data_IF_986524914879
#
_entry.id   IF_986524914879
#
_cell.length_a   1.000
_cell.length_b   1.000
_cell.length_c   1.000
_cell.angle_alpha   90.00
_cell.angle_beta   90.00
_cell.angle_gamma   90.00
#
_symmetry.space_group_name_H-M   'P 1'
#
loop_
_entity.id
_entity.type
_entity.pdbx_description
1 polymer ?
#
# COMPACT_ATOMS: atom_id res chain seq x y z
N UNK A 1 -32.95 30.27 -3.26
CA UNK A 1 -32.70 29.29 -3.40
C UNK A 1 -31.48 28.98 -4.07
N UNK A 2 -30.51 29.03 -3.31
CA UNK A 2 -29.06 28.89 -4.68
C UNK A 2 -28.89 27.71 -4.87
N UNK A 3 -28.42 26.62 -5.74
CA UNK A 3 -29.13 25.74 -6.40
C UNK A 3 -27.43 25.20 -5.64
N UNK A 4 -27.36 23.93 -5.02
CA UNK A 4 -26.19 23.08 -5.19
C UNK A 4 -25.90 22.92 -6.35
N UNK A 5 -24.70 23.09 -6.40
CA UNK A 5 -23.36 22.85 -7.53
C UNK A 5 -23.04 20.86 -7.37
N UNK A 6 -23.89 20.48 -7.67
CA UNK A 6 -23.49 18.81 -8.28
C UNK A 6 -22.03 18.26 -8.36
N UNK A 7 -21.03 18.40 -7.16
CA UNK A 7 -19.78 18.02 -7.67
C UNK A 7 -19.58 16.60 -8.22
N UNK A 8 -19.46 16.64 -9.50
CA UNK A 8 -19.04 15.72 -10.74
C UNK A 8 -18.27 14.64 -10.30
N UNK A 9 -18.48 13.46 -9.64
CA UNK A 9 -16.96 12.53 -9.80
C UNK A 9 -16.33 12.40 -10.51
N UNK A 10 -14.48 12.00 -9.97
CA UNK A 10 -13.52 11.83 -11.22
C UNK A 10 -13.37 10.89 -11.98
N UNK A 11 -15.11 10.58 -12.35
CA UNK A 11 -15.19 9.49 -13.52
C UNK A 11 -16.30 9.58 -14.23
N UNK A 12 -16.77 10.97 -13.62
CA UNK A 12 -18.55 11.17 -14.34
C UNK A 12 -17.87 11.50 -15.85
N UNK A 13 -18.69 10.69 -16.65
CA UNK A 13 -18.28 10.52 -18.55
C UNK A 13 -19.09 12.14 -18.97
N UNK A 14 -19.74 13.45 -17.95
CA UNK A 14 -19.93 14.37 -19.02
C UNK A 14 -18.51 15.33 -19.08
N UNK A 15 -17.40 14.57 -17.80
CA UNK A 15 -15.92 15.21 -18.28
C UNK A 15 -15.36 15.04 -19.44
N UNK A 16 -15.80 13.75 -20.17
CA UNK A 16 -15.41 13.33 -21.41
C UNK A 16 -16.09 13.66 -22.84
N UNK A 17 -16.80 14.66 -22.67
CA UNK A 17 -16.88 15.51 -23.69
C UNK A 17 -15.94 16.11 -24.46
N UNK A 18 -14.70 15.41 -25.17
CA UNK A 18 -13.85 15.45 -25.75
C UNK A 18 -14.23 16.95 -26.92
N UNK A 19 -14.13 17.69 -26.43
CA UNK A 19 -13.82 18.79 -27.84
C UNK A 19 -12.70 18.70 -28.42
N UNK A 20 -12.73 18.58 -29.62
CA UNK A 20 -10.93 18.66 -30.63
C UNK A 20 -10.58 20.09 -30.39
N UNK A 21 -9.07 20.42 -30.45
CA UNK A 21 -8.19 21.10 -29.74
C UNK A 21 -8.91 23.15 -30.30
N UNK A 22 -9.19 22.27 -31.68
CA UNK A 22 -9.51 23.61 -32.37
C UNK A 22 -11.05 23.95 -32.32
N UNK A 23 -11.76 23.23 -31.82
CA UNK A 23 -13.22 23.51 -31.77
C UNK A 23 -13.27 23.54 -30.37
N UNK A 24 -12.37 23.84 -29.19
CA UNK A 24 -12.01 23.90 -27.65
C UNK A 24 -11.67 25.38 -28.05
N UNK A 25 -10.69 25.90 -28.71
CA UNK A 25 -9.98 27.30 -28.93
C UNK A 25 -11.37 28.30 -29.46
N UNK A 26 -11.89 27.44 -30.21
CA UNK A 26 -12.84 28.15 -31.32
C UNK A 26 -14.20 28.59 -29.94
N UNK A 27 -14.38 28.04 -29.32
CA UNK A 27 -15.62 27.87 -28.22
C UNK A 27 -16.84 27.60 -28.77
N UNK A 28 -16.39 26.76 -29.93
CA UNK A 28 -17.30 25.65 -30.90
C UNK A 28 -18.04 24.48 -30.13
N UNK A 29 -19.23 24.01 -30.55
CA UNK A 29 -19.48 22.92 -30.73
C UNK A 29 -19.03 22.21 -31.04
N UNK A 30 -18.09 20.74 -30.99
CA UNK A 30 -17.71 19.47 -31.72
C UNK A 30 -18.49 18.58 -32.06
N UNK A 31 -18.54 17.56 -32.80
CA UNK A 31 -19.23 16.61 -33.05
C UNK A 31 -18.44 15.10 -33.04
N UNK A 32 -17.21 15.81 -32.57
CA UNK A 32 -16.37 14.11 -31.84
C UNK A 32 -16.01 12.95 -32.70
N UNK A 33 -16.27 13.39 -34.15
CA UNK A 33 -15.81 13.07 -35.26
C UNK A 33 -14.66 13.03 -35.70
N UNK A 34 -13.44 12.67 -36.39
CA UNK A 34 -12.59 13.01 -36.67
C UNK A 34 -12.13 12.72 -38.54
N UNK A 35 -12.33 13.81 -39.40
CA UNK A 35 -12.45 15.20 -38.70
C UNK A 35 -13.66 15.31 -37.93
N UNK A 36 -13.86 16.27 -37.22
CA UNK A 36 -15.30 16.77 -36.53
C UNK A 36 -16.26 17.79 -37.59
N UNK A 37 -17.19 17.76 -38.22
CA UNK A 37 -17.98 18.62 -38.91
C UNK A 37 -17.34 20.29 -38.73
N UNK A 38 -17.49 20.73 -37.91
CA UNK A 38 -16.95 21.79 -37.57
C UNK A 38 -15.39 22.17 -38.32
N UNK A 39 -14.41 21.05 -37.88
CA UNK A 39 -13.01 21.39 -38.34
C UNK A 39 -13.17 21.27 -40.02
N UNK A 40 -14.42 20.64 -40.87
CA UNK A 40 -14.07 19.47 -41.77
C UNK A 40 -14.26 21.16 -43.11
N UNK A 41 -15.66 21.58 -42.43
CA UNK A 41 -16.19 22.84 -43.11
C UNK A 41 -15.27 24.15 -43.02
N UNK A 42 -14.15 24.51 -41.71
CA UNK A 42 -13.41 25.12 -41.99
C UNK A 42 -11.32 25.12 -42.37
N UNK A 43 -11.60 23.93 -43.29
CA UNK A 43 -10.15 23.08 -43.44
C UNK A 43 -9.45 23.10 -42.27
N UNK A 44 -10.13 23.14 -41.02
CA UNK A 44 -8.82 23.16 -39.58
C UNK A 44 -8.41 21.85 -39.25
N UNK A 45 -7.18 21.89 -38.96
CA UNK A 45 -6.55 20.63 -38.42
C UNK A 45 -7.85 20.34 -37.16
N UNK A 46 -8.00 18.79 -37.54
CA UNK A 46 -9.16 18.39 -36.38
C UNK A 46 -8.02 17.19 -35.31
N UNK A 47 -7.37 17.86 -34.34
CA UNK A 47 -6.82 17.26 -33.12
C UNK A 47 -7.40 17.19 -31.91
N UNK A 48 -7.15 15.74 -31.32
CA UNK A 48 -7.71 15.16 -30.04
C UNK A 48 -6.15 15.46 -28.85
N UNK A 49 -6.73 16.06 -28.11
CA UNK A 49 -5.35 15.45 -27.29
C UNK A 49 -5.47 14.00 -26.41
N UNK A 50 -4.10 13.78 -26.85
CA UNK A 50 -3.75 12.04 -26.57
C UNK A 50 -3.82 11.30 -24.91
N UNK A 51 -4.60 11.57 -24.64
CA UNK A 51 -4.78 11.00 -23.18
C UNK A 51 -3.54 9.42 -22.86
N UNK A 52 -2.45 10.58 -22.17
CA UNK A 52 -1.52 9.54 -21.67
C UNK A 52 -1.61 8.46 -21.13
N UNK A 53 -0.94 7.39 -21.60
CA UNK A 53 -1.52 5.78 -21.23
C UNK A 53 -1.42 5.36 -20.27
N UNK A 54 -1.88 6.81 -18.85
CA UNK A 54 -2.08 6.38 -17.48
C UNK A 54 -3.75 5.60 -17.46
N UNK A 55 -3.70 4.33 -17.00
CA UNK A 55 -5.38 4.00 -16.58
C UNK A 55 -5.72 4.71 -15.30
N UNK A 56 -7.07 4.94 -15.31
CA UNK A 56 -7.96 5.60 -13.92
C UNK A 56 -7.17 5.30 -12.98
N UNK A 57 -6.33 6.34 -12.26
CA UNK A 57 -5.37 6.45 -10.98
C UNK A 57 -6.89 6.75 -10.28
N UNK A 58 -6.61 6.37 -8.84
CA UNK A 58 -7.69 6.82 -7.84
C UNK A 58 -6.95 8.14 -7.21
N UNK A 59 -7.47 9.46 -7.74
CA UNK A 59 -7.02 10.47 -7.31
C UNK A 59 -7.24 10.90 -5.92
N UNK A 60 -6.07 10.71 -4.76
CA UNK A 60 -5.93 10.97 -3.46
C UNK A 60 -5.15 12.34 -3.81
N UNK A 61 -6.63 13.11 -3.03
CA UNK A 61 -6.56 14.48 -2.21
C UNK A 61 -5.10 14.74 -1.82
N UNK A 62 -4.09 15.21 -2.44
CA UNK A 62 -2.77 15.51 -2.39
C UNK A 62 -2.89 16.50 -1.13
N UNK A 63 -2.59 16.12 0.38
CA UNK A 63 -2.51 17.69 1.52
C UNK A 63 -3.05 17.49 2.39
N UNK A 64 -4.63 17.16 2.68
CA UNK A 64 -5.62 16.93 3.65
C UNK A 64 -5.46 15.21 4.06
N UNK A 65 -5.07 14.48 4.04
CA UNK A 65 -4.59 13.58 4.68
C UNK A 65 -4.34 13.74 6.33
N UNK A 66 -5.21 13.16 7.17
CA UNK A 66 -5.08 13.10 8.48
C UNK A 66 -4.52 11.86 8.79
N UNK A 67 -2.86 12.15 9.28
CA UNK A 67 -2.20 11.20 9.86
C UNK A 67 -2.68 10.84 11.36
N UNK A 68 -2.00 10.38 11.88
CA UNK A 68 -2.45 10.04 13.49
C UNK A 68 -1.51 11.70 14.34
N UNK A 69 -0.45 12.15 13.45
CA UNK A 69 -0.05 13.20 13.75
C UNK A 69 -0.71 14.65 13.00
N UNK A 70 -1.62 14.88 12.21
CA UNK A 70 -2.65 15.47 11.67
C UNK A 70 -3.79 15.64 11.67
N UNK A 71 -4.39 14.45 12.49
CA UNK A 71 -5.67 14.43 13.54
C UNK A 71 -5.95 14.93 14.67
N UNK A 72 -4.57 15.37 14.95
CA UNK A 72 -4.67 16.10 16.39
C UNK A 72 -5.32 17.70 16.55
N UNK A 73 -4.93 18.27 14.59
CA UNK A 73 -5.38 19.40 14.44
C UNK A 73 -6.81 19.96 14.15
N UNK A 74 -7.46 18.76 13.48
CA UNK A 74 -8.59 18.99 12.79
C UNK A 74 -10.01 18.93 13.75
N UNK A 75 -9.72 18.97 15.11
CA UNK A 75 -10.82 19.15 16.23
C UNK A 75 -10.39 20.11 17.26
N UNK A 76 -9.85 20.83 16.87
CA UNK A 76 -9.35 21.97 17.50
C UNK A 76 -9.29 23.14 17.70
N UNK A 77 -10.37 23.81 16.61
CA UNK A 77 -10.44 25.36 16.80
C UNK A 77 -10.80 25.84 18.18
N UNK A 78 -10.12 25.43 18.99
CA UNK A 78 -10.16 26.15 20.60
C UNK A 78 -8.51 26.18 21.26
N UNK A 79 -8.04 27.10 21.66
CA UNK A 79 -6.70 27.15 21.85
C UNK A 79 -6.11 26.03 22.89
N UNK A 80 -5.44 25.73 22.45
CA UNK A 80 -4.56 24.57 23.28
C UNK A 80 -3.56 23.71 22.88
N UNK A 81 -2.72 23.32 23.53
CA UNK A 81 -1.43 22.65 22.93
C UNK A 81 -1.09 22.00 21.47
N UNK A 82 -0.23 22.06 20.59
CA UNK A 82 -0.06 20.99 19.78
C UNK A 82 -0.04 19.15 20.46
N UNK A 83 -0.81 18.54 19.77
CA UNK A 83 -0.30 17.33 20.35
C UNK A 83 1.25 16.62 19.95
N UNK A 84 2.17 16.88 20.85
CA UNK A 84 3.28 16.60 20.78
C UNK A 84 3.17 14.45 20.85
N UNK A 85 3.92 14.17 20.20
CA UNK A 85 4.84 13.12 20.68
C UNK A 85 5.31 13.07 21.53
N UNK A 86 4.96 12.30 22.63
CA UNK A 86 5.58 12.09 23.56
C UNK A 86 7.30 12.04 23.91
N UNK A 87 8.02 13.04 24.39
CA UNK A 87 9.26 13.06 24.45
C UNK A 87 10.13 11.92 25.16
N UNK A 88 10.69 10.72 24.52
CA UNK A 88 11.09 9.68 24.81
C UNK A 88 12.83 10.11 25.11
N UNK A 89 13.03 9.64 26.18
CA UNK A 89 14.94 10.06 26.26
C UNK A 89 15.19 8.28 26.40
N UNK A 90 16.83 8.25 25.60
CA UNK A 90 17.01 7.40 26.28
C UNK A 90 17.68 6.66 27.68
N UNK A 91 17.38 5.53 27.93
CA UNK A 91 18.04 5.36 29.44
C UNK A 91 19.81 5.56 29.55
N UNK A 92 19.57 6.08 30.68
CA UNK A 92 21.01 6.37 30.95
C UNK A 92 22.17 6.99 30.50
N UNK A 93 21.66 8.66 29.52
CA UNK A 93 22.46 9.24 29.30
C UNK A 93 23.55 8.62 27.77
N UNK A 94 23.17 7.78 27.31
CA UNK A 94 23.87 7.25 26.13
C UNK A 94 24.88 7.90 25.64
N UNK A 95 26.14 7.82 26.08
CA UNK A 95 26.91 8.81 25.04
C UNK A 95 27.59 8.84 23.72
N UNK A 96 27.56 7.25 23.33
CA UNK A 96 27.33 7.16 22.18
C UNK A 96 26.34 7.23 21.22
N UNK A 97 26.53 8.04 20.54
CA UNK A 97 25.64 8.44 19.33
C UNK A 97 24.79 7.32 18.32
N UNK A 98 25.76 6.55 18.02
CA UNK A 98 25.35 5.05 17.79
C UNK A 98 24.22 3.76 17.98
N UNK A 99 24.45 4.10 19.22
CA UNK A 99 23.74 3.30 20.34
C UNK A 99 22.51 4.32 20.24
N UNK A 100 22.49 5.38 20.69
CA UNK A 100 21.52 6.07 20.52
C UNK A 100 20.43 6.01 19.35
N UNK A 101 20.99 5.90 18.33
CA UNK A 101 20.17 5.51 16.76
C UNK A 101 19.84 3.96 17.01
N UNK A 102 20.15 3.26 17.53
CA UNK A 102 19.71 1.86 17.50
C UNK A 102 18.62 1.83 18.53
N UNK A 103 18.93 2.52 19.75
CA UNK A 103 17.66 2.52 20.40
C UNK A 103 16.58 3.09 19.91
N UNK A 104 16.63 4.52 19.20
CA UNK A 104 15.18 5.06 18.81
C UNK A 104 14.59 4.60 17.12
N UNK A 105 15.40 3.22 16.98
CA UNK A 105 15.11 2.43 15.90
C UNK A 105 14.02 1.04 16.36
N UNK A 106 14.87 0.59 17.46
CA UNK A 106 13.66 0.17 18.52
C UNK A 106 12.40 0.50 19.17
N UNK A 107 12.19 2.14 19.44
CA UNK A 107 11.48 2.78 19.50
C UNK A 107 10.53 2.76 18.36
N UNK A 108 10.71 3.21 17.22
CA UNK A 108 10.46 3.05 15.92
C UNK A 108 9.36 1.77 15.91
N UNK A 109 10.43 0.86 15.73
CA UNK A 109 9.84 -0.59 15.18
C UNK A 109 8.99 -1.22 16.07
N UNK A 110 9.14 -0.64 18.00
CA UNK A 110 7.78 -1.31 18.41
C UNK A 110 6.68 -0.25 18.46
N UNK A 111 6.85 0.87 18.11
CA UNK A 111 5.78 1.76 18.04
C UNK A 111 5.12 1.78 16.45
N UNK A 112 5.88 0.77 15.73
CA UNK A 112 5.14 0.48 14.02
C UNK A 112 4.63 -0.67 13.64
N UNK A 113 3.89 -1.27 14.21
CA UNK A 113 3.74 -2.88 13.72
C UNK A 113 2.83 -2.30 12.60
N UNK A 114 3.19 -3.13 11.22
CA UNK A 114 2.19 -2.87 9.92
C UNK A 114 1.52 -4.03 9.98
N UNK A 115 1.44 -5.17 10.76
CA UNK A 115 0.63 -6.20 10.36
C UNK A 115 -0.30 -6.41 12.00
N UNK A 116 0.50 -5.69 13.03
CA UNK A 116 -0.57 -5.46 14.57
C UNK A 116 -0.04 -6.63 15.47
N UNK A 117 1.17 -7.37 14.32
CA UNK A 117 1.63 -8.25 15.66
C UNK A 117 2.68 -7.87 16.41
N UNK A 118 2.34 -8.54 17.70
CA UNK A 118 3.61 -8.28 18.95
C UNK A 118 5.02 -8.53 18.92
N UNK A 119 5.01 -9.54 17.85
CA UNK A 119 6.50 -10.07 17.21
C UNK A 119 6.41 -9.93 15.72
N UNK A 120 7.65 -9.24 15.60
CA UNK A 120 7.96 -9.53 13.73
C UNK A 120 8.85 -8.46 13.16
N UNK A 121 9.88 -7.63 14.08
CA UNK A 121 10.55 -6.65 13.14
C UNK A 121 11.71 -6.32 14.07
N UNK A 122 12.17 -6.34 15.21
CA UNK A 122 13.17 -5.42 16.19
C UNK A 122 14.15 -6.46 16.47
N UNK A 123 13.99 -7.80 16.94
CA UNK A 123 14.70 -8.55 17.53
C UNK A 123 15.31 -9.18 16.38
N UNK A 124 14.64 -9.83 15.57
CA UNK A 124 15.21 -10.57 14.17
C UNK A 124 16.04 -9.35 13.26
N UNK A 125 15.66 -8.68 13.24
CA UNK A 125 16.52 -7.62 12.14
C UNK A 125 17.76 -7.39 13.04
N UNK A 126 18.01 -6.92 14.07
CA UNK A 126 18.93 -6.46 15.24
C UNK A 126 20.12 -7.45 15.30
N UNK A 127 19.72 -8.79 15.38
CA UNK A 127 20.22 -9.95 15.20
C UNK A 127 21.00 -10.24 13.80
N UNK A 128 20.14 -10.14 12.77
CA UNK A 128 20.75 -9.94 11.62
C UNK A 128 21.88 -9.32 11.58
N UNK A 129 21.80 -8.06 11.31
CA UNK A 129 22.46 -6.75 11.84
C UNK A 129 24.05 -7.01 12.41
N UNK A 130 23.54 -7.60 13.34
CA UNK A 130 25.05 -7.98 14.91
C UNK A 130 25.40 -9.22 13.50
N UNK A 131 24.96 -9.96 13.35
CA UNK A 131 25.76 -11.46 12.37
C UNK A 131 26.71 -10.51 11.20
N UNK A 132 26.49 -9.62 10.78
CA UNK A 132 27.08 -8.97 9.81
C UNK A 132 27.92 -7.37 10.34
N UNK A 133 27.60 -6.96 11.20
CA UNK A 133 28.20 -6.16 11.73
C UNK A 133 29.70 -5.91 11.98
N UNK A 134 30.67 -6.84 11.89
CA UNK A 134 32.25 -6.59 10.91
C UNK A 134 32.50 -6.09 9.99
N UNK A 135 31.34 -5.77 8.85
CA UNK A 135 31.42 -4.87 8.13
C UNK A 135 31.19 -3.86 8.08
N UNK A 136 30.38 -3.24 8.91
CA UNK A 136 29.28 -1.94 8.79
C UNK A 136 28.64 -1.85 7.73
N UNK A 137 27.72 -3.18 7.64
CA UNK A 137 26.75 -3.54 6.47
C UNK A 137 25.63 -2.81 6.51
N UNK A 138 25.16 -2.61 5.11
CA UNK A 138 24.16 -1.89 4.65
C UNK A 138 23.15 -1.62 5.25
N UNK A 139 22.57 -2.71 5.83
CA UNK A 139 21.70 -3.30 6.55
C UNK A 139 21.53 -2.18 8.37
N UNK A 140 22.81 -2.12 8.77
CA UNK A 140 22.78 -1.49 9.24
C UNK A 140 22.82 -0.19 9.87
N UNK A 141 23.70 0.30 8.28
CA UNK A 141 23.91 1.90 8.40
C UNK A 141 22.04 2.27 8.02
N UNK A 142 21.42 1.72 7.57
CA UNK A 142 19.92 1.90 6.96
C UNK A 142 18.91 2.28 8.67
N UNK A 143 19.14 1.22 9.76
CA UNK A 143 18.77 1.17 11.12
C UNK A 143 19.13 2.60 11.35
N UNK A 144 20.55 2.58 11.46
CA UNK A 144 20.82 3.59 12.16
C UNK A 144 20.68 5.26 11.20
N UNK A 145 19.84 5.01 9.89
CA UNK A 145 19.49 6.16 9.08
C UNK A 145 18.43 6.70 9.61
N UNK A 146 16.87 5.36 9.91
CA UNK A 146 16.00 5.35 10.53
C UNK A 146 15.95 5.70 11.60
N UNK A 147 16.92 5.19 12.76
CA UNK A 147 16.87 5.65 14.07
C UNK A 147 16.64 6.86 14.42
N UNK A 148 18.18 7.57 13.74
CA UNK A 148 18.47 8.92 13.60
C UNK A 148 17.40 9.91 13.29
N UNK A 149 16.41 9.28 12.25
CA UNK A 149 15.18 10.21 11.35
C UNK A 149 14.30 10.45 12.81
N UNK A 150 14.28 9.06 13.31
CA UNK A 150 12.79 8.83 14.07
C UNK A 150 13.05 9.69 15.60
N UNK A 151 14.21 10.13 15.73
CA UNK A 151 14.73 10.57 17.27
C UNK A 151 14.19 12.48 16.79
N UNK A 152 14.88 12.33 15.56
CA UNK A 152 14.33 13.65 15.25
C UNK A 152 13.02 14.49 15.10
N UNK A 153 11.81 13.45 15.04
CA UNK A 153 10.72 13.40 14.99
C UNK A 153 10.06 13.42 16.70
N UNK A 154 10.26 12.80 17.43
CA UNK A 154 10.18 12.72 18.78
C UNK A 154 10.86 14.05 19.78
N UNK A 155 11.24 14.76 18.84
CA UNK A 155 12.06 16.05 19.48
C UNK A 155 13.14 15.65 20.67
N UNK A 156 13.48 14.48 20.82
CA UNK A 156 15.10 13.94 21.05
C UNK A 156 16.07 14.80 21.25
N UNK A 157 16.42 15.98 20.34
CA UNK A 157 17.62 16.66 20.45
C UNK A 157 17.82 17.48 21.19
N UNK A 158 18.88 17.63 21.95
CA UNK A 158 19.02 18.39 23.01
C UNK A 158 20.13 19.98 22.80
N UNK A 159 19.02 20.95 22.81
CA UNK A 159 19.67 22.37 22.49
C UNK A 159 19.71 22.74 20.84
N UNK A 160 20.17 24.25 21.06
CA UNK A 160 20.09 24.74 19.33
C UNK A 160 21.27 24.06 18.25
N UNK A 161 20.73 24.14 17.49
CA UNK A 161 21.00 23.97 15.93
C UNK A 161 20.96 21.47 16.12
N UNK A 162 21.05 21.11 17.31
CA UNK A 162 20.50 19.90 16.99
C UNK A 162 19.91 19.30 16.65
N UNK A 163 18.86 19.98 16.05
CA UNK A 163 17.71 19.32 14.67
C UNK A 163 18.82 19.04 13.21
N UNK A 164 19.09 20.34 13.43
CA UNK A 164 20.10 20.22 11.62
C UNK A 164 21.21 19.54 11.78
N UNK A 165 21.91 19.10 12.84
CA UNK A 165 22.75 17.85 13.16
C UNK A 165 22.63 16.66 13.59
N UNK A 166 21.53 15.98 13.52
CA UNK A 166 20.67 14.74 13.84
C UNK A 166 20.30 14.87 12.13
N UNK A 167 19.65 15.97 11.49
CA UNK A 167 19.04 15.89 9.66
C UNK A 167 20.38 15.56 9.25
N UNK A 168 21.19 15.98 9.03
CA UNK A 168 22.37 15.65 8.78
C UNK A 168 23.44 14.13 8.78
N UNK A 169 23.04 13.52 10.66
CA UNK A 169 23.72 12.25 10.07
C UNK A 169 22.62 11.12 9.76
N UNK A 170 21.19 11.29 9.86
CA UNK A 170 20.45 10.84 9.65
C UNK A 170 20.53 10.58 7.78
N UNK A 171 20.95 11.64 7.35
CA UNK A 171 21.06 11.61 5.77
C UNK A 171 22.69 10.78 5.71
N UNK A 172 23.61 11.12 6.69
CA UNK A 172 24.85 10.68 6.18
C UNK A 172 24.73 9.18 5.81
N UNK A 173 24.22 8.26 7.20
CA UNK A 173 23.71 7.06 6.66
C UNK A 173 22.87 6.73 5.94
N UNK A 174 21.87 7.04 5.59
CA UNK A 174 21.17 6.87 4.27
C UNK A 174 21.71 6.58 2.87
N UNK A 175 22.62 7.53 2.62
CA UNK A 175 23.43 8.14 1.57
C UNK A 175 24.79 6.43 1.85
N UNK A 176 25.63 6.12 3.02
CA UNK A 176 26.02 5.54 3.26
C UNK A 176 25.47 3.40 3.32
N UNK A 177 23.92 3.91 3.74
CA UNK A 177 23.29 2.31 3.62
C UNK A 177 23.28 2.47 1.86
N UNK A 178 22.93 3.36 0.98
CA UNK A 178 22.72 2.63 -0.15
C UNK A 178 23.76 2.83 -1.16
N UNK A 179 25.22 3.24 -0.52
CA UNK A 179 26.57 2.89 -1.13
C UNK A 179 26.63 1.29 -0.91
N UNK A 180 26.61 1.28 0.16
CA UNK A 180 26.99 -0.10 0.43
C UNK A 180 26.04 -1.35 -0.09
N UNK A 181 24.58 -1.20 0.04
CA UNK A 181 23.78 -1.33 -0.77
C UNK A 181 24.23 -2.31 -2.08
N UNK A 182 24.72 -0.95 -2.98
CA UNK A 182 24.89 -1.25 -4.24
C UNK A 182 26.02 -1.68 -4.29
N UNK A 183 26.67 -1.74 -3.62
CA UNK A 183 28.35 -3.31 -3.96
C UNK A 183 28.01 -4.19 -3.16
N UNK A 184 26.97 -4.62 -2.52
CA UNK A 184 26.55 -6.05 -2.00
C UNK A 184 25.90 -6.71 -3.32
N UNK A 185 24.66 -5.61 -4.04
CA UNK A 185 23.91 -5.95 -5.43
C UNK A 185 25.27 -6.39 -6.63
N UNK A 186 25.75 -5.65 -6.63
CA UNK A 186 27.04 -5.71 -7.41
C UNK A 186 28.19 -7.21 -7.53
N UNK A 187 28.00 -7.29 -6.06
CA UNK A 187 29.36 -8.20 -5.53
C UNK A 187 28.11 -9.55 -5.48
N UNK A 188 26.98 -9.60 -5.37
CA UNK A 188 25.76 -11.01 -5.44
C UNK A 188 25.73 -11.30 -7.17
N UNK A 189 25.76 -10.26 -7.96
CA UNK A 189 25.69 -10.33 -9.53
C UNK A 189 26.78 -11.22 -9.97
N UNK A 190 28.22 -10.65 -9.07
CA UNK A 190 29.55 -11.08 -10.15
C UNK A 190 29.98 -12.52 -9.33
N UNK A 191 28.92 -13.58 -8.55
CA UNK A 191 29.93 -14.41 -7.58
C UNK A 191 29.19 -15.97 -7.42
N UNK A 192 29.71 -16.78 -7.99
CA UNK A 192 29.62 -17.95 -7.84
C UNK A 192 29.56 -18.83 -6.59
N UNK A 193 28.93 -17.84 -5.27
CA UNK A 193 28.58 -18.85 -4.28
C UNK A 193 27.48 -19.52 -4.05
N UNK A 194 27.56 -20.87 -3.25
CA UNK A 194 26.56 -21.65 -2.89
C UNK A 194 25.84 -21.15 -2.30
N UNK A 195 24.62 -21.86 -2.24
CA UNK A 195 23.30 -21.31 -2.04
C UNK A 195 23.10 -21.02 -0.37
N UNK A 196 23.68 -21.87 -0.07
CA UNK A 196 23.52 -21.46 1.53
C UNK A 196 24.38 -20.02 2.43
N UNK A 197 25.27 -19.70 1.27
CA UNK A 197 26.15 -17.96 1.80
C UNK A 197 25.39 -17.12 1.45
N UNK A 198 24.53 -17.01 0.90
CA UNK A 198 23.74 -16.36 -0.43
C UNK A 198 22.36 -15.70 0.50
N UNK A 199 21.94 -16.58 1.75
CA UNK A 199 20.28 -16.54 2.16
C UNK A 199 20.66 -15.43 3.16
N UNK A 200 21.50 -15.29 4.02
CA UNK A 200 21.64 -14.37 5.07
C UNK A 200 21.48 -12.86 4.08
N UNK A 201 22.50 -12.72 3.01
CA UNK A 201 23.03 -11.59 2.38
C UNK A 201 21.74 -11.12 1.38
N UNK A 202 21.24 -11.95 1.00
CA UNK A 202 19.32 -11.67 0.34
C UNK A 202 18.34 -10.82 1.56
N UNK A 203 18.56 -11.40 2.77
CA UNK A 203 17.47 -11.28 3.79
C UNK A 203 18.17 -10.22 4.22
N UNK A 204 19.07 -9.83 4.24
CA UNK A 204 19.98 -7.94 4.66
C UNK A 204 19.58 -7.43 3.23
N UNK A 205 19.45 -7.56 1.87
CA UNK A 205 19.13 -6.75 0.99
C UNK A 205 17.86 -6.78 1.28
N UNK A 206 16.69 -7.46 1.49
CA UNK A 206 15.57 -7.06 1.72
C UNK A 206 14.90 -5.99 2.67
N UNK A 207 15.36 -6.41 3.71
CA UNK A 207 15.48 -5.71 4.88
C UNK A 207 15.83 -4.30 4.60
N UNK A 208 17.28 -3.95 4.26
CA UNK A 208 17.36 -2.70 3.66
C UNK A 208 16.97 -1.85 2.95
N UNK A 209 16.32 -2.24 2.01
CA UNK A 209 15.44 -2.25 1.04
C UNK A 209 14.31 -1.45 1.78
N UNK A 210 13.22 -2.09 2.47
CA UNK A 210 12.29 -1.83 3.35
C UNK A 210 12.75 -0.55 4.34
N UNK A 211 13.73 -0.81 5.37
CA UNK A 211 14.11 0.13 6.19
C UNK A 211 14.36 2.02 5.30
N UNK A 212 14.92 1.51 3.84
CA UNK A 212 15.05 2.98 3.36
C UNK A 212 13.90 3.29 3.01
N UNK A 213 13.35 2.02 2.53
CA UNK A 213 11.93 3.11 1.89
C UNK A 213 10.92 3.72 3.08
N UNK A 214 11.17 3.12 4.36
CA UNK A 214 10.28 3.80 5.47
C UNK A 214 11.11 5.20 5.58
N UNK A 215 12.19 5.15 5.59
CA UNK A 215 13.06 6.35 5.94
C UNK A 215 12.65 7.43 4.63
N UNK A 216 12.75 7.48 3.33
CA UNK A 216 12.07 7.94 2.49
C UNK A 216 10.69 8.66 3.00
N UNK A 217 9.61 8.06 3.32
CA UNK A 217 8.09 7.86 3.64
C UNK A 217 8.42 9.01 4.80
N UNK A 218 9.14 8.99 5.76
CA UNK A 218 9.12 9.43 7.03
C UNK A 218 9.77 11.04 6.59
N UNK A 219 10.41 11.14 5.75
CA UNK A 219 11.39 12.45 5.42
C UNK A 219 10.78 13.27 4.60
N UNK A 220 9.77 12.71 3.79
CA UNK A 220 8.83 13.47 2.45
C UNK A 220 7.34 12.94 2.26
N UNK A 221 6.58 14.21 2.72
CA UNK A 221 5.25 13.83 3.33
C UNK A 221 4.58 13.80 1.75
N UNK A 222 5.15 13.89 0.29
CA UNK A 222 4.80 13.83 -0.96
C UNK A 222 4.60 12.15 -1.05
N UNK A 223 5.36 11.24 -0.54
CA UNK A 223 5.14 9.71 -0.41
C UNK A 223 5.25 9.42 -2.02
N UNK A 224 6.04 10.38 -2.59
CA UNK A 224 6.79 9.75 -4.35
C UNK A 224 7.51 9.19 -4.35
N UNK A 225 8.72 9.29 -3.55
CA UNK A 225 10.27 8.65 -3.47
C UNK A 225 10.45 7.63 -2.56
N UNK A 226 9.18 7.04 -1.49
CA UNK A 226 8.74 6.25 -1.03
C UNK A 226 7.95 5.17 -2.28
N UNK A 227 6.86 5.63 -2.82
CA UNK A 227 6.00 4.80 -3.80
C UNK A 227 7.27 4.31 -4.90
N UNK A 228 7.91 4.83 -5.14
CA UNK A 228 8.79 4.52 -6.21
C UNK A 228 9.90 3.33 -5.80
N UNK A 229 10.42 3.56 -4.03
CA UNK A 229 11.07 2.53 -3.94
C UNK A 229 10.95 1.44 -3.68
N UNK A 230 9.34 1.62 -3.12
CA UNK A 230 8.66 0.29 -2.63
C UNK A 230 8.24 -0.46 -3.97
N UNK A 231 8.27 0.13 -4.81
CA UNK A 231 7.38 -0.40 -6.32
C UNK A 231 8.98 -1.34 -6.94
N UNK A 232 9.70 -0.29 -7.07
CA UNK A 232 11.09 -0.80 -8.08
C UNK A 232 12.37 -1.15 -7.16
N UNK A 233 12.09 -1.00 -5.59
CA UNK A 233 13.32 -1.94 -4.94
C UNK A 233 12.95 -3.14 -4.37
N UNK A 234 11.76 -2.52 -3.47
CA UNK A 234 11.17 -3.73 -2.12
C UNK A 234 10.81 -4.53 -2.81
N UNK A 235 9.61 -4.52 -3.95
CA UNK A 235 8.97 -5.38 -4.31
C UNK A 235 9.56 -6.61 -5.06
N UNK A 236 10.67 -5.51 -6.29
CA UNK A 236 11.07 -6.37 -7.13
C UNK A 236 12.49 -7.07 -6.83
N UNK A 237 13.48 -6.55 -5.59
CA UNK A 237 13.96 -7.58 -4.69
C UNK A 237 13.39 -8.55 -4.12
N UNK A 238 12.21 -8.70 -3.55
CA UNK A 238 11.14 -9.74 -2.95
C UNK A 238 10.96 -10.73 -3.73
N UNK A 239 10.74 -10.29 -5.58
CA UNK A 239 10.40 -11.25 -5.85
C UNK A 239 11.58 -11.80 -6.90
N UNK A 240 12.42 -11.19 -6.86
CA UNK A 240 13.58 -12.04 -7.37
C UNK A 240 14.26 -13.06 -6.23
N UNK A 241 13.95 -12.44 -4.89
CA UNK A 241 14.07 -13.72 -3.94
C UNK A 241 13.70 -14.86 -3.85
N UNK A 242 12.19 -14.65 -4.90
CA UNK A 242 11.54 -16.28 -5.04
C UNK A 242 11.05 -16.12 -3.45
N UNK A 243 10.16 -17.18 -3.19
CA UNK A 243 9.29 -17.62 -1.85
C UNK A 243 10.22 -18.62 -1.53
N UNK A 244 11.28 -19.28 -1.56
CA UNK A 244 12.33 -19.95 -0.68
C UNK A 244 12.98 -19.43 0.40
N UNK A 245 13.45 -17.75 -0.01
CA UNK A 245 14.24 -16.94 0.83
C UNK A 245 13.36 -16.48 1.96
N UNK A 246 11.99 -16.91 1.98
CA UNK A 246 11.06 -16.59 3.09
C UNK A 246 10.52 -17.56 3.93
N UNK A 247 10.34 -18.73 3.79
CA UNK A 247 10.36 -19.56 4.37
C UNK A 247 10.47 -19.91 6.03
N UNK A 248 11.16 -19.23 6.42
CA UNK A 248 11.55 -19.17 8.02
C UNK A 248 12.51 -17.80 8.47
N UNK A 249 12.51 -17.75 9.77
CA UNK A 249 13.70 -16.71 10.66
C UNK A 249 13.47 -15.03 10.06
N UNK A 250 13.99 -14.58 9.96
CA UNK A 250 14.29 -13.00 9.33
C UNK A 250 13.40 -12.99 7.79
N UNK A 251 13.75 -13.68 7.32
CA UNK A 251 12.86 -14.02 5.53
C UNK A 251 11.51 -13.49 5.56
N UNK A 252 11.17 -14.59 6.21
CA UNK A 252 9.72 -14.69 6.93
C UNK A 252 8.95 -13.64 7.45
N UNK A 253 9.86 -12.82 7.89
CA UNK A 253 9.69 -12.12 8.88
C UNK A 253 8.96 -10.73 8.04
N UNK A 254 10.10 -10.65 7.38
CA UNK A 254 10.38 -9.77 5.92
C UNK A 254 9.05 -9.71 5.60
N UNK A 255 9.08 -11.05 4.85
CA UNK A 255 7.45 -11.20 3.95
C UNK A 255 5.98 -11.02 4.53
N UNK A 256 6.13 -10.98 6.26
CA UNK A 256 4.84 -11.02 6.46
C UNK A 256 4.49 -9.27 6.82
N UNK A 257 5.48 -8.92 6.65
CA UNK A 257 5.60 -6.73 7.00
C UNK A 257 5.44 -6.49 5.18
N UNK A 258 6.35 -7.07 4.18
CA UNK A 258 6.28 -6.53 3.25
C UNK A 258 5.20 -6.47 2.07
N UNK A 259 4.34 -8.42 2.56
CA UNK A 259 2.97 -8.14 1.59
C UNK A 259 2.19 -7.14 2.09
N UNK A 260 1.83 -6.69 3.42
CA UNK A 260 0.63 -5.70 3.30
C UNK A 260 1.00 -4.69 2.39
N UNK A 261 2.12 -3.92 2.25
CA UNK A 261 2.28 -2.77 1.37
C UNK A 261 2.28 -2.95 -0.09
N UNK A 262 3.01 -4.22 -0.65
CA UNK A 262 2.53 -5.23 -2.08
C UNK A 262 1.14 -5.00 -2.24
N UNK A 263 0.53 -5.70 -1.80
CA UNK A 263 -1.05 -6.17 -1.72
C UNK A 263 -1.46 -4.68 -1.65
N UNK A 264 -1.73 -3.88 -0.73
CA UNK A 264 -1.99 -2.44 -0.94
C UNK A 264 -1.75 -1.58 -1.88
N UNK A 265 -0.65 -1.70 -2.59
CA UNK A 265 0.20 -1.37 -3.86
C UNK A 265 -0.91 -1.35 -5.17
N UNK A 266 -1.37 -3.19 -5.33
CA UNK A 266 -1.78 -3.72 -6.14
C UNK A 266 -3.11 -2.66 -6.26
N UNK A 267 -3.86 -3.14 -4.82
CA UNK A 267 -5.17 -2.22 -5.21
C UNK A 267 -5.08 -0.85 -5.23
N UNK A 268 -3.99 0.14 -5.38
CA UNK A 268 -4.42 1.58 -5.15
C UNK A 268 -3.94 1.83 -6.73
N UNK A 269 -3.28 1.07 -6.92
CA UNK A 269 -2.21 1.42 -8.37
C UNK A 269 -3.76 0.40 -9.69
N UNK A 270 -4.07 -0.58 -9.44
CA UNK A 270 -5.03 -1.35 -10.11
C UNK A 270 -3.95 -2.21 -10.83
N UNK A 271 -2.94 -2.87 -10.27
CA UNK A 271 -1.30 -3.53 -11.07
C UNK A 271 -1.86 -4.92 -10.67
N UNK A 272 -0.90 -5.79 -10.73
CA UNK A 272 -0.99 -7.11 -10.83
C UNK A 272 0.49 -6.82 -9.99
N UNK A 273 0.40 -8.29 -9.47
CA UNK A 273 1.62 -8.95 -8.34
C UNK A 273 2.19 -10.20 -8.60
N UNK A 274 3.28 -10.49 -8.23
CA UNK A 274 3.60 -11.74 -8.67
C UNK A 274 3.25 -12.41 -7.28
N UNK A 275 2.88 -11.83 -6.19
CA UNK A 275 1.92 -12.74 -5.09
C UNK A 275 0.95 -13.68 -5.57
N UNK A 276 0.10 -13.34 -6.84
CA UNK A 276 -0.82 -14.21 -7.16
C UNK A 276 -0.35 -15.62 -8.09
N UNK A 277 1.32 -15.61 -8.28
CA UNK A 277 2.08 -17.14 -8.59
C UNK A 277 1.96 -18.25 -7.51
N UNK A 278 2.13 -19.56 -7.86
CA UNK A 278 1.75 -20.36 -7.05
C UNK A 278 2.66 -20.62 -5.35
N UNK A 279 4.09 -20.47 -6.09
CA UNK A 279 4.87 -20.29 -5.00
C UNK A 279 4.45 -19.30 -4.07
N UNK A 280 4.42 -18.18 -4.40
CA UNK A 280 3.86 -17.02 -3.16
C UNK A 280 2.83 -17.57 -1.95
N UNK A 281 1.12 -17.76 -3.59
CA UNK A 281 0.10 -17.99 -2.68
C UNK A 281 0.42 -19.42 -1.50
N UNK A 282 1.10 -20.16 -1.99
CA UNK A 282 1.77 -21.70 -0.95
C UNK A 282 2.21 -20.68 0.05
N UNK A 283 3.21 -19.68 0.01
CA UNK A 283 4.00 -18.99 1.36
C UNK A 283 3.12 -18.77 2.18
N UNK A 284 2.01 -17.57 1.84
CA UNK A 284 1.11 -17.33 2.49
C UNK A 284 0.15 -17.94 2.99
N UNK A 285 -0.29 -19.04 2.82
CA UNK A 285 -1.22 -20.23 3.41
C UNK A 285 -0.16 -21.21 3.90
N UNK A 286 0.97 -21.13 4.23
CA UNK A 286 1.79 -21.98 5.18
C UNK A 286 1.96 -21.51 6.56
N UNK A 287 1.21 -22.51 7.36
CA UNK A 287 0.63 -22.53 8.40
C UNK A 287 2.01 -22.35 9.57
N UNK A 288 2.41 -21.14 10.41
CA UNK A 288 3.47 -20.97 11.16
C UNK A 288 2.64 -21.79 12.41
N UNK A 289 3.96 -21.88 13.14
CA UNK A 289 3.96 -22.16 14.65
C UNK A 289 3.03 -21.52 15.76
N UNK A 290 1.80 -21.65 16.24
CA UNK A 290 1.69 -20.50 17.90
C UNK A 290 0.68 -19.24 17.04
N UNK A 291 0.08 -19.71 15.63
CA UNK A 291 -0.88 -18.51 14.87
C UNK A 291 -2.38 -19.40 14.89
N UNK A 292 -2.99 -18.79 15.75
CA UNK A 292 -4.72 -19.32 16.04
C UNK A 292 -5.34 -18.32 15.14
N UNK A 293 -5.37 -18.60 13.57
CA UNK A 293 -6.21 -17.74 12.55
C UNK A 293 -6.16 -16.64 12.19
N UNK A 294 -5.11 -16.26 11.70
CA UNK A 294 -4.56 -15.26 11.01
C UNK A 294 -5.70 -14.85 9.93
N UNK A 295 -6.58 -13.97 10.63
CA UNK A 295 -7.69 -12.99 10.15
C UNK A 295 -6.71 -12.17 9.08
N UNK A 296 -5.80 -11.30 9.08
CA UNK A 296 -5.14 -10.80 7.89
C UNK A 296 -4.81 -11.67 6.79
N UNK A 297 -3.63 -12.47 6.91
CA UNK A 297 -2.96 -13.43 6.25
C UNK A 297 -3.83 -13.58 5.02
N UNK A 298 -4.93 -14.38 5.99
CA UNK A 298 -6.21 -14.90 4.71
C UNK A 298 -6.90 -14.03 3.68
N UNK A 299 -7.29 -12.74 4.12
CA UNK A 299 -7.44 -11.65 4.21
C UNK A 299 -6.54 -10.71 2.59
N UNK A 300 -5.73 -10.80 3.30
CA UNK A 300 -4.32 -10.28 2.09
C UNK A 300 -4.37 -11.06 1.03
N UNK A 301 -4.48 -12.93 0.69
CA UNK A 301 -4.71 -13.45 -0.11
C UNK A 301 -6.10 -12.91 -1.07
N UNK A 302 -7.07 -13.16 -0.39
CA UNK A 302 -8.64 -12.32 -1.23
C UNK A 302 -7.78 -11.17 -1.74
N UNK A 303 -7.58 -10.22 -1.12
CA UNK A 303 -7.14 -8.79 -1.76
C UNK A 303 -6.51 -8.32 -3.00
N UNK A 304 -5.51 -9.44 -3.06
CA UNK A 304 -4.17 -9.52 -3.85
C UNK A 304 -5.15 -10.00 -5.33
N UNK A 305 -6.09 -11.40 -5.22
CA UNK A 305 -6.75 -11.87 -6.00
C UNK A 305 -8.01 -10.80 -7.04
N UNK A 306 -8.57 -10.11 -6.00
CA UNK A 306 -9.50 -9.13 -5.87
C UNK A 306 -8.85 -8.31 -7.36
N UNK A 307 -7.52 -7.56 -6.89
CA UNK A 307 -6.57 -6.82 -7.82
C UNK A 307 -6.33 -7.49 -9.06
N UNK A 308 -6.42 -8.93 -9.12
CA UNK A 308 -5.90 -9.48 -10.36
C UNK A 308 -6.89 -9.73 -11.48
N UNK A 309 -8.52 -9.63 -10.35
CA UNK A 309 -9.44 -9.73 -11.47
C UNK A 309 -9.70 -8.52 -11.81
N UNK A 310 -9.84 -7.37 -11.19
CA UNK A 310 -9.72 -6.16 -12.10
C UNK A 310 -8.59 -5.42 -12.56
N UNK A 311 -7.42 -5.76 -12.97
CA UNK A 311 -6.56 -5.91 -14.13
C UNK A 311 -7.39 -6.58 -15.15
N UNK A 312 -7.67 -7.86 -15.33
CA UNK A 312 -8.47 -9.34 -16.07
C UNK A 312 -9.86 -8.47 -16.68
N UNK A 313 -10.56 -7.63 -15.99
CA UNK A 313 -11.94 -7.05 -15.84
C UNK A 313 -11.43 -6.09 -16.66
N UNK A 314 -10.55 -4.68 -16.46
CA UNK A 314 -10.37 -3.53 -17.20
C UNK A 314 -9.55 -4.07 -18.36
N UNK A 315 -8.68 -5.32 -18.80
CA UNK A 315 -8.04 -5.37 -20.24
C UNK A 315 -9.44 -6.05 -21.18
N UNK A 316 -10.11 -7.01 -20.45
CA UNK A 316 -11.13 -7.29 -21.02
C UNK A 316 -12.11 -5.82 -21.79
N UNK A 317 -13.02 -5.00 -20.72
CA UNK A 317 -13.65 -4.07 -21.24
C UNK A 317 -12.99 -3.41 -21.83
N UNK A 318 -11.55 -2.71 -22.10
CA UNK A 318 -10.79 -1.80 -23.01
C UNK A 318 -11.05 -2.36 -24.39
N UNK A 319 -10.57 -4.14 -24.15
CA UNK A 319 -10.88 -4.63 -25.53
C UNK A 319 -12.61 -4.67 -26.32
N UNK A 320 -13.53 -4.49 -25.36
CA UNK A 320 -14.64 -4.71 -26.00
C UNK A 320 -15.40 -3.62 -26.72
N UNK A 321 -14.68 -2.25 -27.14
CA UNK A 321 -15.19 -1.08 -26.99
C UNK A 321 -15.27 -0.89 -28.83
N UNK A 322 -14.75 -1.82 -29.04
CA UNK A 322 -14.74 -2.32 -30.80
C UNK A 322 -16.40 -3.34 -31.34
N UNK A 323 -16.62 -4.42 -30.24
CA UNK A 323 -17.91 -5.42 -30.79
C UNK A 323 -19.26 -5.21 -30.27
N UNK A 324 -20.51 -5.36 -30.92
CA UNK A 324 -21.29 -5.45 -30.69
C UNK A 324 -21.92 -6.58 -29.97
N UNK A 325 -21.18 -7.07 -28.98
CA UNK A 325 -21.12 -8.62 -29.01
C UNK A 325 -22.76 -8.17 -27.43
N UNK A 326 -23.66 -9.42 -28.07
CA UNK A 326 -24.86 -9.61 -27.14
C UNK A 326 -24.71 -10.50 -26.30
N UNK A 327 -23.79 -11.57 -26.59
CA UNK A 327 -23.62 -12.87 -25.87
C UNK A 327 -22.29 -12.83 -25.32
N UNK A 328 -22.54 -13.27 -23.55
CA UNK A 328 -21.45 -13.47 -23.15
C UNK A 328 -20.08 -14.33 -23.44
N UNK A 329 -19.15 -13.87 -23.93
CA UNK A 329 -17.90 -14.71 -24.16
C UNK A 329 -17.73 -15.64 -22.82
N UNK A 330 -16.82 -16.63 -23.30
CA UNK A 330 -16.52 -17.51 -22.08
C UNK A 330 -15.48 -17.06 -21.12
N UNK A 331 -14.88 -15.89 -21.68
CA UNK A 331 -14.20 -14.34 -20.77
C UNK A 331 -15.01 -14.07 -19.74
N UNK A 332 -16.21 -13.29 -20.05
CA UNK A 332 -16.99 -12.90 -19.78
C UNK A 332 -17.28 -13.52 -18.32
N UNK A 333 -18.04 -14.61 -18.71
CA UNK A 333 -18.41 -15.87 -17.87
C UNK A 333 -17.42 -15.92 -16.84
N UNK A 334 -16.43 -15.94 -16.93
CA UNK A 334 -15.33 -16.66 -16.06
C UNK A 334 -14.81 -15.41 -15.32
N UNK A 335 -15.25 -13.91 -16.29
CA UNK A 335 -14.55 -12.58 -15.06
C UNK A 335 -15.59 -12.68 -14.03
N UNK A 336 -16.69 -12.96 -14.16
CA UNK A 336 -18.24 -12.38 -13.45
C UNK A 336 -18.28 -13.75 -12.55
N UNK A 337 -17.68 -15.11 -12.88
CA UNK A 337 -17.69 -16.11 -11.89
C UNK A 337 -16.60 -15.94 -10.95
N UNK A 338 -15.47 -15.82 -10.95
CA UNK A 338 -14.33 -15.25 -10.05
C UNK A 338 -15.07 -14.22 -8.92
N UNK A 339 -15.67 -13.08 -10.01
CA UNK A 339 -15.80 -12.13 -9.03
C UNK A 339 -17.00 -13.35 -7.70
N UNK A 340 -17.88 -13.93 -8.13
CA UNK A 340 -18.28 -14.46 -7.31
C UNK A 340 -18.07 -15.45 -6.14
N UNK A 341 -17.24 -16.10 -6.31
CA UNK A 341 -16.16 -17.01 -5.79
C UNK A 341 -15.28 -15.84 -4.87
N UNK A 342 -14.94 -14.48 -4.94
CA UNK A 342 -14.09 -13.85 -4.50
C UNK A 342 -15.53 -12.79 -2.95
N UNK A 343 -16.48 -13.25 -3.72
CA UNK A 343 -17.28 -12.67 -2.56
C UNK A 343 -17.81 -13.55 -1.90
N UNK A 344 -18.16 -14.74 -2.04
CA UNK A 344 -18.13 -15.79 -1.12
C UNK A 344 -17.17 -15.86 -0.42
N UNK A 345 -15.97 -16.01 -0.93
CA UNK A 345 -14.18 -15.77 0.05
C UNK A 345 -14.58 -15.01 0.98
N UNK A 346 -14.99 -13.70 0.89
CA UNK A 346 -14.74 -12.69 1.74
C UNK A 346 -16.09 -13.07 3.17
N UNK A 347 -17.09 -13.30 2.59
CA UNK A 347 -18.43 -13.89 3.45
C UNK A 347 -17.86 -15.13 3.61
N UNK A 348 -16.89 -16.18 3.48
CA UNK A 348 -16.93 -16.82 4.72
C UNK A 348 -15.75 -17.02 5.61
N UNK A 349 -14.43 -15.64 4.96
CA UNK A 349 -13.77 -14.64 5.81
C UNK A 349 -14.51 -14.12 7.00
N UNK A 350 -15.63 -13.51 6.61
CA UNK A 350 -16.29 -12.63 8.17
C UNK A 350 -17.21 -13.88 8.80
N UNK A 351 -17.77 -14.99 8.42
CA UNK A 351 -18.28 -15.72 9.02
C UNK A 351 -17.11 -16.31 10.08
N UNK A 352 -16.48 -16.67 9.45
CA UNK A 352 -15.00 -16.78 10.54
C UNK A 352 -14.47 -16.48 11.04
N UNK A 353 -14.23 -14.84 11.09
CA UNK A 353 -13.61 -14.20 11.65
C UNK A 353 -14.71 -13.42 12.76
N UNK A 354 -15.61 -12.68 11.97
CA UNK A 354 -16.11 -11.31 12.53
C UNK A 354 -17.90 -12.22 13.28
N UNK A 355 -18.50 -13.69 12.86
CA UNK A 355 -19.44 -13.74 13.32
C UNK A 355 -19.54 -15.40 14.10
N UNK A 356 -18.89 -16.08 13.59
CA UNK A 356 -18.45 -17.13 14.36
C UNK A 356 -17.54 -17.15 15.52
N UNK A 357 -17.30 -16.08 16.18
CA UNK A 357 -16.32 -15.80 17.21
C UNK A 357 -16.98 -16.24 18.96
N UNK A 358 -16.58 -17.52 19.05
CA UNK A 358 -17.53 -17.84 20.54
C UNK A 358 -16.99 -17.16 21.80
N UNK A 359 -17.64 -17.24 22.30
CA UNK A 359 -17.91 -16.00 23.90
C UNK A 359 -16.26 -16.09 24.37
N UNK A 360 -15.52 -16.59 24.46
CA UNK A 360 -13.92 -16.78 24.99
C UNK A 360 -13.18 -15.43 24.11
N UNK A 361 -13.44 -15.27 22.71
CA UNK A 361 -13.09 -13.70 22.03
C UNK A 361 -13.40 -12.14 22.31
N UNK A 362 -14.17 -12.33 23.21
CA UNK A 362 -15.45 -11.01 23.51
C UNK A 362 -14.67 -10.05 24.22
N UNK A 363 -13.27 -10.71 24.52
CA UNK A 363 -12.08 -9.56 25.30
C UNK A 363 -10.98 -8.65 24.88
N UNK A 364 -10.75 -9.61 23.56
CA UNK A 364 -9.65 -9.19 22.66
C UNK A 364 -10.20 -7.58 21.78
N UNK A 365 -11.03 -6.72 22.61
CA UNK A 365 -10.76 -5.38 21.71
C UNK A 365 -9.57 -4.74 21.54
N UNK A 366 -8.50 -5.32 21.96
CA UNK A 366 -7.03 -5.21 21.76
C UNK A 366 -6.17 -5.61 20.71
N UNK A 367 -7.31 -6.64 20.00
CA UNK A 367 -6.06 -7.49 18.80
C UNK A 367 -5.97 -5.97 17.76
N UNK A 368 -4.53 -5.13 17.42
CA UNK A 368 -4.36 -4.52 16.22
C UNK A 368 -4.76 -5.14 14.82
N UNK A 369 -4.61 -6.20 15.00
CA UNK A 369 -4.07 -7.09 13.97
C UNK A 369 -5.46 -7.27 13.18
N UNK A 370 -6.60 -7.77 14.27
CA UNK A 370 -8.26 -7.74 13.78
C UNK A 370 -8.43 -6.67 13.50
N UNK A 371 -8.23 -5.96 14.26
CA UNK A 371 -8.70 -4.43 13.88
C UNK A 371 -8.15 -3.98 12.33
N UNK A 372 -6.79 -3.87 12.14
CA UNK A 372 -6.87 -3.70 10.79
C UNK A 372 -7.44 -4.79 9.37
N UNK A 373 -7.08 -5.97 10.32
CA UNK A 373 -8.05 -7.16 9.34
C UNK A 373 -9.80 -6.20 8.82
N UNK A 374 -10.20 -5.80 9.61
CA UNK A 374 -11.71 -5.49 9.77
C UNK A 374 -12.05 -4.35 8.83
N UNK A 375 -10.78 -2.83 8.80
CA UNK A 375 -11.07 -2.03 8.14
C UNK A 375 -10.80 -2.65 6.55
N UNK A 376 -9.77 -3.68 6.16
CA UNK A 376 -9.04 -4.35 4.95
C UNK A 376 -10.14 -4.85 4.19
N UNK A 377 -11.13 -5.89 5.56
CA UNK A 377 -12.20 -6.58 4.79
C UNK A 377 -13.37 -5.47 4.05
N UNK A 378 -13.77 -4.41 4.71
CA UNK A 378 -14.74 -3.64 4.55
C UNK A 378 -14.24 -2.78 3.36
N UNK A 379 -12.98 -2.25 3.17
CA UNK A 379 -12.10 -1.46 2.00
C UNK A 379 -12.19 -2.88 0.73
N UNK A 380 -11.98 -3.93 0.71
CA UNK A 380 -11.87 -4.81 -0.34
C UNK A 380 -13.17 -5.36 -0.67
N UNK A 381 -14.19 -5.21 0.60
CA UNK A 381 -15.71 -5.65 0.09
C UNK A 381 -16.58 -4.64 -1.53
N UNK A 382 -15.85 -3.34 -0.82
CA UNK A 382 -16.08 -2.25 -1.52
C UNK A 382 -15.48 -1.83 -2.62
N UNK A 383 -14.12 -2.55 -2.88
CA UNK A 383 -13.18 -2.33 -3.75
C UNK A 383 -13.77 -3.92 -5.27
N UNK A 384 -14.16 -4.76 -4.27
CA UNK A 384 -14.64 -6.38 -5.72
C UNK A 384 -15.91 -5.62 -6.08
N UNK A 385 -16.20 -4.99 -5.93
CA UNK A 385 -17.92 -4.18 -5.97
C UNK A 385 -17.66 -3.62 -7.26
N UNK A 386 -16.83 -2.63 -6.84
CA UNK A 386 -16.32 -1.72 -7.85
C UNK A 386 -15.72 -2.05 -9.15
N UNK A 387 -15.04 -3.20 -9.75
CA UNK A 387 -14.77 -3.80 -10.59
C UNK A 387 -15.61 -3.71 -11.54
N UNK A 388 -17.20 -4.28 -10.88
CA UNK A 388 -18.40 -4.15 -11.95
C UNK A 388 -19.52 -2.81 -11.66
N UNK A 389 -19.21 -2.06 -10.65
CA UNK A 389 -19.99 -1.11 -11.10
C UNK A 389 -19.81 -0.04 -11.63
N UNK A 390 -18.65 0.08 -12.40
CA UNK A 390 -18.35 1.19 -13.04
C UNK A 390 -18.81 0.88 -14.50
N UNK A 391 -18.82 -0.37 -14.83
CA UNK A 391 -19.67 -0.84 -16.02
C UNK A 391 -20.88 -1.76 -15.79
N UNK A 392 -21.86 -1.28 -15.49
CA UNK A 392 -22.90 -2.13 -14.33
C UNK A 392 -23.78 -2.44 -15.64
N UNK A 393 -23.93 -2.04 -16.75
CA UNK A 393 -24.76 -1.89 -17.82
C UNK A 393 -24.10 -2.86 -18.78
N UNK A 394 -22.96 -2.69 -19.16
CA UNK A 394 -22.37 -3.95 -19.96
C UNK A 394 -22.17 -5.06 -19.54
N UNK A 395 -22.17 -6.02 -18.30
CA UNK A 395 -22.79 -6.82 -17.29
C UNK A 395 -23.46 -7.22 -17.87
N UNK A 396 -24.78 -6.46 -17.11
CA UNK A 396 -26.22 -6.90 -17.68
C UNK A 396 -26.90 -6.88 -18.85
N UNK A 397 -25.98 -6.24 -19.83
CA UNK A 397 -26.57 -6.39 -21.32
C UNK A 397 -26.26 -8.15 -22.09
N UNK A 398 -24.57 -8.83 -21.00
CA UNK A 398 -24.50 -9.67 -21.25
C UNK A 398 -25.12 -10.97 -20.02
N UNK A 399 -26.07 -10.62 -19.69
CA UNK A 399 -26.38 -11.41 -18.52
C UNK A 399 -25.75 -12.06 -17.17
N UNK A 400 -25.00 -11.30 -17.53
CA UNK A 400 -24.46 -12.34 -16.16
C UNK A 400 -24.53 -11.28 -15.03
N UNK A 401 -24.47 -12.23 -13.77
CA UNK A 401 -24.16 -11.86 -12.32
C UNK A 401 -22.90 -11.35 -11.74
N UNK A 402 -22.93 -9.95 -11.43
CA UNK A 402 -21.45 -9.50 -11.30
C UNK A 402 -21.45 -9.47 -9.51
N UNK A 403 -20.75 -9.56 -9.18
CA UNK A 403 -20.41 -9.44 -7.67
C UNK A 403 -20.28 -8.15 -6.98
N UNK A 404 -21.60 -7.35 -7.29
CA UNK A 404 -21.90 -6.16 -7.18
C UNK A 404 -22.66 -6.20 -5.32
N UNK A 405 -22.46 -4.64 -4.57
CA UNK A 405 -23.19 -4.42 -3.12
C UNK A 405 -24.26 -3.73 -3.54
N UNK A 406 -25.25 -3.71 -2.97
CA UNK A 406 -26.18 -2.69 -2.68
C UNK A 406 -25.97 -1.60 -2.15
N UNK A 407 -26.37 -0.32 -2.02
CA UNK A 407 -25.58 0.69 -1.49
C UNK A 407 -25.84 1.10 0.03
N UNK A 408 -26.72 0.14 0.50
CA UNK A 408 -27.02 0.21 1.89
C UNK A 408 -25.70 -0.34 2.17
N UNK A 409 -25.40 -1.43 2.26
CA UNK A 409 -24.07 -2.43 2.18
C UNK A 409 -22.71 -1.72 1.79
N UNK A 410 -22.60 -0.88 1.17
CA UNK A 410 -21.54 -0.12 0.65
C UNK A 410 -21.50 1.19 1.70
N UNK A 411 -22.80 1.69 2.09
CA UNK A 411 -22.54 2.35 3.30
C UNK A 411 -22.27 2.55 4.76
N UNK A 412 -22.26 1.12 4.82
CA UNK A 412 -22.09 0.08 6.18
C UNK A 412 -20.95 0.06 6.01
N UNK A 413 -19.97 -1.03 4.71
CA UNK A 413 -18.76 -0.44 5.00
C UNK A 413 -18.08 0.55 4.74
N UNK A 414 -18.53 1.54 4.21
CA UNK A 414 -18.00 3.06 4.63
C UNK A 414 -17.70 3.88 5.76
N UNK A 415 -19.02 3.15 6.48
CA UNK A 415 -18.78 3.79 8.14
C UNK A 415 -17.86 3.14 9.03
N UNK A 416 -18.25 1.75 8.69
CA UNK A 416 -16.84 0.54 9.85
C UNK A 416 -15.86 1.30 9.32
N UNK A 417 -15.06 1.72 7.81
CA UNK A 417 -13.99 1.90 7.79
C UNK A 417 -13.60 2.95 8.28
N UNK A 418 -14.04 4.39 8.62
CA UNK A 418 -14.17 5.88 9.11
C UNK A 418 -14.02 5.22 10.74
N UNK A 419 -15.04 4.38 11.38
CA UNK A 419 -14.92 4.35 12.78
C UNK A 419 -13.85 3.17 13.57
N UNK A 420 -13.41 2.17 12.80
CA UNK A 420 -12.07 1.52 13.04
C UNK A 420 -10.97 2.17 12.88
N UNK A 421 -10.69 2.95 11.57
CA UNK A 421 -9.91 3.91 11.74
C UNK A 421 -9.54 5.29 12.24
N UNK A 422 -10.54 5.30 12.91
CA UNK A 422 -10.73 6.75 14.26
C UNK A 422 -10.22 5.96 15.24
N UNK A 423 -10.54 4.89 15.83
CA UNK A 423 -10.50 3.90 17.06
C UNK A 423 -8.91 3.72 16.79
N UNK A 424 -8.51 2.75 15.37
CA UNK A 424 -6.84 2.85 15.41
C UNK A 424 -5.85 4.19 15.46
N UNK A 425 -6.30 4.83 15.10
CA UNK A 425 -5.61 6.53 15.10
C UNK A 425 -5.53 6.82 16.59
N UNK A 426 -7.00 6.46 17.46
CA UNK A 426 -6.53 7.08 18.61
C UNK A 426 -5.81 5.86 19.97
N UNK A 427 -5.76 4.82 19.46
CA UNK A 427 -4.83 3.55 20.27
C UNK A 427 -3.34 4.11 19.67
N UNK A 428 -2.93 5.00 18.68
CA UNK A 428 -1.28 5.27 18.22
C UNK A 428 -0.98 6.57 18.52
N UNK A 429 -1.43 7.01 19.48
CA UNK A 429 -1.33 8.53 20.54
C UNK A 429 -0.64 7.79 21.79
#
# INVERSE_FOLDING_TARGET
MPGQEMQLGPFDRRRKRSRCQACAASHLKCSGERPCAGCARRGAACSYARQGAGGPLILLERGRQQTSASWASGQRQMAGPTGHLQRVAPPGGLADERLRHVYFFDVFVRRNSFTGRARTCGDEVKALAELHSQQGSHLYHAMLALGALYALHLNASDGPGSRSRGLLAALGYYAKAVSDLRLALDAQGRADWGQRQQEPQRTCILWTTLLLGLFELMKDATGDAWRQHMVHGTAQALAASGPSACRSGPGLAFFAQARVFEVCRTILFNEASFLTEPGWVRLGREQLPGDDGRPLDSLLDIMVMCSRLRVRAGTFMAGQEAAAETEASAEARAIASDGQRLREALGCWHEAYVEGGTSAAKDDVDDASMLLARVFFAATSIYLSGIFDYSAAHWQRLGLRAARLDAATVQLHVARILALTTAALERSR
#
